data_IF_908988892736
#
_entry.id   IF_908988892736
#
_cell.length_a   1.000
_cell.length_b   1.000
_cell.length_c   1.000
_cell.angle_alpha   90.00
_cell.angle_beta   90.00
_cell.angle_gamma   90.00
#
_symmetry.space_group_name_H-M   'P 1'
#
loop_
_entity.id
_entity.type
_entity.pdbx_description
1 polymer ?
#
# COMPACT_ATOMS: atom_id res chain seq x y z
N UNK A 1 -32.79 3.05 2.83
CA UNK A 1 -32.19 3.15 1.21
C UNK A 1 -32.87 2.14 0.40
N UNK A 2 -34.05 1.65 1.07
CA UNK A 2 -34.78 0.86 0.24
C UNK A 2 -35.65 1.97 -1.03
N UNK A 3 -36.16 3.05 -0.68
CA UNK A 3 -37.03 3.52 -1.60
C UNK A 3 -36.68 4.69 -2.68
N UNK A 4 -35.15 4.85 -2.77
CA UNK A 4 -34.59 5.67 -4.27
C UNK A 4 -35.02 5.18 -5.56
N UNK A 5 -34.86 3.70 -5.57
CA UNK A 5 -34.84 2.56 -7.02
C UNK A 5 -36.24 2.91 -6.89
N UNK A 6 -37.31 2.88 -6.19
CA UNK A 6 -38.74 2.69 -6.94
C UNK A 6 -39.42 3.60 -7.32
N UNK A 7 -38.69 5.11 -7.72
CA UNK A 7 -38.84 6.23 -8.39
C UNK A 7 -39.31 6.28 -10.14
N UNK A 8 -39.65 6.66 -10.74
CA UNK A 8 -39.72 6.34 -12.48
C UNK A 8 -38.14 7.72 -12.47
N UNK A 9 -37.97 8.26 -12.12
CA UNK A 9 -37.16 9.73 -12.19
C UNK A 9 -36.13 9.59 -11.02
N UNK A 10 -34.63 9.24 -11.41
CA UNK A 10 -33.97 9.33 -10.34
C UNK A 10 -33.24 10.23 -10.25
N UNK A 11 -32.78 12.09 -9.37
CA UNK A 11 -32.32 13.12 -9.58
C UNK A 11 -30.81 12.66 -9.09
N UNK A 12 -29.65 12.88 -9.71
CA UNK A 12 -28.22 13.20 -9.32
C UNK A 12 -27.66 14.60 -8.77
N UNK A 13 -27.73 14.74 -7.49
CA UNK A 13 -28.03 16.16 -7.49
C UNK A 13 -26.40 15.75 -5.64
N UNK A 14 -25.63 17.40 -5.76
CA UNK A 14 -24.45 17.19 -4.76
C UNK A 14 -24.92 16.56 -3.60
N UNK A 15 -25.85 16.83 -3.24
CA UNK A 15 -26.88 16.19 -1.48
C UNK A 15 -27.31 15.42 -1.26
N UNK A 16 -28.27 14.62 -2.86
CA UNK A 16 -28.57 13.81 -2.75
C UNK A 16 -28.31 12.48 -2.67
N UNK A 17 -27.10 11.90 -1.97
CA UNK A 17 -26.44 11.33 -1.77
C UNK A 17 -26.27 10.00 -2.79
N UNK A 18 -26.69 9.66 -3.81
CA UNK A 18 -26.65 8.95 -4.82
C UNK A 18 -25.00 8.97 -5.70
N UNK A 19 -24.28 8.27 -6.12
CA UNK A 19 -22.72 8.14 -6.38
C UNK A 19 -23.35 7.41 -7.81
N UNK A 20 -22.77 8.68 -8.57
CA UNK A 20 -22.93 7.58 -10.01
C UNK A 20 -21.59 7.06 -10.35
N UNK A 21 -21.35 6.07 -10.72
CA UNK A 21 -20.41 5.18 -11.18
C UNK A 21 -20.96 5.63 -12.44
N UNK A 22 -19.37 6.02 -13.22
CA UNK A 22 -19.56 6.13 -14.68
C UNK A 22 -18.33 4.86 -14.94
N UNK A 23 -18.61 4.01 -16.17
CA UNK A 23 -18.15 2.03 -16.51
C UNK A 23 -18.14 1.68 -15.02
N UNK A 24 -18.56 1.07 -14.74
CA UNK A 24 -18.31 0.02 -13.19
C UNK A 24 -17.37 -0.80 -13.78
N UNK A 25 -17.50 -1.41 -14.72
CA UNK A 25 -16.03 -2.42 -15.30
C UNK A 25 -15.05 -2.02 -15.38
N UNK A 26 -14.40 -0.72 -14.61
CA UNK A 26 -13.37 -0.43 -15.36
C UNK A 26 -12.76 -0.13 -13.47
N UNK A 27 -11.79 -0.95 -13.32
CA UNK A 27 -11.22 -1.08 -11.98
C UNK A 27 -10.00 0.17 -11.88
N UNK A 28 -10.03 0.95 -11.07
CA UNK A 28 -9.00 1.91 -11.00
C UNK A 28 -8.89 1.78 -9.09
N UNK A 29 -7.68 2.31 -8.75
CA UNK A 29 -6.84 1.99 -7.85
C UNK A 29 -6.82 3.62 -7.34
N UNK A 30 -7.25 3.63 -5.56
CA UNK A 30 -7.21 4.56 -4.97
C UNK A 30 -6.13 5.38 -5.14
N UNK A 31 -4.98 5.30 -5.41
CA UNK A 31 -3.90 5.38 -4.99
C UNK A 31 -3.61 6.85 -7.29
N UNK A 32 -4.40 6.07 -7.61
CA UNK A 32 -4.49 6.21 -9.19
C UNK A 32 -5.56 7.64 -9.09
N UNK A 33 -6.55 7.43 -8.40
CA UNK A 33 -7.69 8.74 -8.33
C UNK A 33 -6.34 9.74 -7.04
N UNK A 34 -6.26 9.30 -6.26
CA UNK A 34 -5.31 10.38 -5.48
C UNK A 34 -4.51 11.34 -6.26
N UNK A 35 -3.56 10.68 -7.40
CA UNK A 35 -2.88 11.20 -8.30
C UNK A 35 -3.48 12.22 -9.17
N UNK A 36 -4.49 12.16 -9.40
CA UNK A 36 -5.53 12.70 -10.55
C UNK A 36 -6.13 14.19 -9.80
N UNK A 37 -6.12 13.73 -8.94
CA UNK A 37 -6.45 15.49 -8.00
C UNK A 37 -5.61 16.12 -8.03
N UNK A 38 -4.22 15.90 -8.66
CA UNK A 38 -3.27 16.68 -8.56
C UNK A 38 -3.03 17.22 -10.43
N UNK A 39 -3.04 15.84 -11.06
CA UNK A 39 -2.91 16.09 -12.69
C UNK A 39 -3.51 14.94 -13.34
N UNK A 40 -4.46 15.08 -14.06
CA UNK A 40 -5.59 14.08 -14.23
C UNK A 40 -5.03 12.83 -15.81
N UNK A 41 -4.22 14.21 -16.87
CA UNK A 41 -3.09 13.66 -17.93
C UNK A 41 -1.99 12.92 -17.57
N UNK A 42 -1.49 13.63 -16.35
CA UNK A 42 -0.26 12.33 -15.69
C UNK A 42 -0.47 11.10 -15.55
N UNK A 43 -1.67 11.16 -14.28
CA UNK A 43 -2.12 10.17 -14.06
C UNK A 43 -2.94 8.93 -15.32
N UNK A 44 -3.68 9.31 -16.20
CA UNK A 44 -3.87 8.48 -17.73
C UNK A 44 -2.96 8.20 -18.48
N UNK A 45 -1.82 9.16 -18.16
CA UNK A 45 -0.71 8.69 -19.34
C UNK A 45 0.43 7.75 -18.76
N UNK A 46 0.39 7.95 -17.20
CA UNK A 46 1.14 6.71 -16.00
C UNK A 46 0.09 5.29 -16.14
N UNK A 47 -0.97 5.22 -17.04
CA UNK A 47 -1.67 3.85 -16.51
C UNK A 47 -1.35 3.22 -17.77
N UNK A 48 -1.82 3.89 -18.77
CA UNK A 48 -1.25 3.50 -20.48
C UNK A 48 0.40 3.08 -20.78
N UNK A 49 0.91 4.05 -20.35
CA UNK A 49 2.56 3.85 -21.26
C UNK A 49 3.08 2.87 -19.70
N UNK A 50 3.50 1.36 -19.75
CA UNK A 50 4.03 1.02 -18.59
C UNK A 50 5.26 1.31 -18.43
N UNK A 51 5.83 2.26 -17.41
CA UNK A 51 7.14 2.54 -17.39
C UNK A 51 8.43 0.86 -17.72
N UNK A 52 8.56 1.72 -19.22
CA UNK A 52 9.87 1.00 -19.64
C UNK A 52 11.29 0.94 -18.44
N UNK A 53 11.57 2.31 -18.02
CA UNK A 53 12.66 2.29 -17.25
C UNK A 53 12.09 2.60 -15.69
N UNK A 54 13.13 1.84 -14.72
CA UNK A 54 12.88 1.41 -13.08
C UNK A 54 11.90 2.41 -12.75
N UNK A 55 11.11 2.35 -12.51
CA UNK A 55 9.83 2.65 -11.33
C UNK A 55 10.56 2.36 -9.70
N UNK A 56 11.36 1.70 -10.09
CA UNK A 56 12.09 1.69 -8.18
C UNK A 56 13.04 2.82 -7.60
N UNK A 57 12.28 3.14 -6.95
CA UNK A 57 12.90 4.65 -5.77
C UNK A 57 13.28 4.44 -4.46
N UNK A 58 14.09 4.51 -4.10
CA UNK A 58 14.49 3.97 -2.59
C UNK A 58 13.32 4.17 -1.59
N UNK A 59 12.47 4.98 -2.20
CA UNK A 59 11.48 5.91 -0.77
C UNK A 59 10.34 4.16 -0.72
N UNK A 60 10.37 4.02 -2.63
CA UNK A 60 8.86 3.25 -2.74
C UNK A 60 9.12 1.64 -2.36
N UNK A 61 10.77 1.20 -2.67
CA UNK A 61 11.48 -0.56 -2.68
C UNK A 61 11.33 -0.37 -0.81
N UNK A 62 12.18 0.57 -0.08
CA UNK A 62 12.24 0.70 1.62
C UNK A 62 10.69 0.63 2.05
N UNK A 63 9.76 1.61 0.87
CA UNK A 63 8.35 1.65 1.82
C UNK A 63 7.56 0.21 1.59
N UNK A 64 7.84 -0.42 1.01
CA UNK A 64 7.02 -1.58 0.38
C UNK A 64 7.70 -2.57 1.56
N UNK A 65 9.01 -2.61 1.98
CA UNK A 65 9.34 -3.57 2.63
C UNK A 65 9.20 -3.29 4.11
N UNK A 66 8.90 -1.63 4.44
CA UNK A 66 8.45 -1.56 5.62
C UNK A 66 6.75 -1.91 5.75
N UNK A 67 5.87 -1.60 5.38
CA UNK A 67 4.68 -2.61 5.29
C UNK A 67 4.55 -3.61 5.58
N UNK A 68 5.47 -4.89 4.72
CA UNK A 68 5.61 -5.73 5.07
C UNK A 68 5.66 -6.36 6.47
N UNK A 69 7.21 -6.00 6.93
CA UNK A 69 7.38 -5.60 8.52
C UNK A 69 6.71 -5.77 9.21
N UNK A 70 5.82 -4.38 8.87
CA UNK A 70 4.46 -3.93 9.58
C UNK A 70 3.29 -4.91 9.54
N UNK A 71 2.80 -5.57 8.43
CA UNK A 71 1.61 -6.83 8.53
C UNK A 71 2.23 -8.09 9.40
N UNK A 72 3.76 -8.47 9.01
CA UNK A 72 4.20 -8.99 9.62
C UNK A 72 4.15 -9.17 11.28
N UNK A 73 4.66 -7.80 12.23
CA UNK A 73 4.19 -7.70 13.04
C UNK A 73 2.92 -7.76 13.65
N UNK A 74 1.95 -7.24 12.84
CA UNK A 74 0.47 -7.41 13.32
C UNK A 74 0.01 -8.47 13.65
N UNK A 75 0.73 -9.68 12.48
CA UNK A 75 -0.03 -10.84 12.79
C UNK A 75 0.53 -11.87 13.68
N UNK A 76 2.38 -11.64 14.15
CA UNK A 76 2.59 -11.70 15.13
C UNK A 76 2.14 -11.45 16.45
N UNK A 77 1.83 -10.13 16.79
CA UNK A 77 1.18 -9.64 18.42
C UNK A 77 -0.50 -10.57 18.15
N UNK A 78 -1.05 -10.26 16.72
CA UNK A 78 -2.00 -10.94 17.10
C UNK A 78 -2.19 -13.00 17.22
N UNK A 79 -0.98 -12.96 17.70
CA UNK A 79 -0.66 -14.51 17.62
C UNK A 79 -0.87 -15.72 16.38
N UNK A 80 -0.97 -15.08 15.27
CA UNK A 80 -1.42 -15.56 13.96
C UNK A 80 -0.40 -15.33 12.93
N UNK A 81 1.19 -15.35 13.50
CA UNK A 81 2.12 -15.36 12.43
C UNK A 81 3.25 -16.26 13.58
N UNK A 82 3.19 -17.75 13.02
CA UNK A 82 4.13 -18.61 13.38
C UNK A 82 5.45 -18.30 13.67
N UNK A 83 6.04 -17.16 12.32
CA UNK A 83 7.15 -16.89 11.84
C UNK A 83 7.93 -16.16 12.97
N UNK A 84 9.16 -16.48 13.17
CA UNK A 84 9.85 -15.06 14.04
C UNK A 84 9.91 -14.29 13.20
N UNK A 85 10.25 -12.80 13.32
CA UNK A 85 10.39 -11.88 12.55
C UNK A 85 11.55 -11.65 12.15
N UNK A 86 12.90 -11.73 12.44
CA UNK A 86 14.09 -12.26 12.01
C UNK A 86 14.53 -12.82 10.66
N UNK A 87 13.50 -14.00 10.59
CA UNK A 87 13.28 -15.04 9.28
C UNK A 87 12.77 -14.27 8.63
N UNK A 88 11.37 -13.53 8.71
CA UNK A 88 10.46 -12.39 8.00
C UNK A 88 11.70 -11.62 7.48
N UNK A 89 12.68 -10.73 8.47
CA UNK A 89 13.65 -10.06 7.61
C UNK A 89 14.52 -10.46 6.24
N UNK A 90 15.02 -11.53 6.94
CA UNK A 90 15.72 -12.24 6.17
C UNK A 90 15.20 -12.76 4.60
N UNK A 91 14.09 -13.37 4.77
CA UNK A 91 13.46 -13.70 3.83
C UNK A 91 12.99 -12.09 3.00
N UNK A 92 12.85 -10.88 3.00
CA UNK A 92 12.49 -9.71 2.82
C UNK A 92 13.90 -9.08 2.33
N UNK A 93 14.89 -9.19 2.69
CA UNK A 93 15.98 -8.60 2.40
C UNK A 93 16.38 -9.37 0.96
N UNK A 94 16.33 -10.60 0.90
CA UNK A 94 16.31 -11.77 -0.27
C UNK A 94 15.38 -11.54 -1.62
N UNK A 95 14.13 -11.23 -0.87
CA UNK A 95 13.33 -10.74 -2.22
C UNK A 95 13.55 -9.16 -2.91
N UNK A 96 13.75 -8.67 -1.80
CA UNK A 96 14.16 -7.25 -2.79
C UNK A 96 15.74 -7.15 -3.61
N UNK A 97 16.87 -7.64 -3.27
CA UNK A 97 18.09 -8.03 -3.39
C UNK A 97 18.17 -7.23 -5.23
N UNK A 98 17.52 -7.50 -5.96
CA UNK A 98 17.08 -6.97 -7.35
C UNK A 98 16.69 -5.72 -7.73
N UNK A 99 15.97 -5.43 -6.78
CA UNK A 99 15.33 -3.95 -6.33
C UNK A 99 16.78 -2.77 -6.19
N UNK A 100 16.77 -3.49 -4.52
CA UNK A 100 18.39 -2.52 -3.71
C UNK A 100 19.28 -2.50 -5.34
N UNK A 101 19.56 -3.51 -5.82
CA UNK A 101 20.53 -3.12 -6.81
C UNK A 101 19.89 -2.09 -8.13
N UNK A 102 18.89 -2.36 -8.47
CA UNK A 102 18.34 -1.21 -9.43
C UNK A 102 18.37 0.10 -9.26
N UNK A 103 18.38 0.61 -7.50
CA UNK A 103 18.69 1.72 -6.88
C UNK A 103 19.37 2.19 -6.43
N UNK A 104 20.61 1.28 -6.47
CA UNK A 104 22.46 1.27 -6.23
C UNK A 104 22.17 1.62 -4.19
N UNK A 105 21.16 0.52 -3.43
CA UNK A 105 21.44 0.83 -2.32
C UNK A 105 21.81 -0.49 -1.58
N UNK A 106 22.48 -0.52 -0.40
CA UNK A 106 22.84 -2.06 -0.06
C UNK A 106 22.34 -2.61 0.40
N UNK A 107 22.40 -3.43 0.86
CA UNK A 107 21.86 -4.63 1.58
C UNK A 107 21.96 -4.30 3.43
N UNK A 108 23.36 -3.80 3.67
CA UNK A 108 23.87 -3.29 5.11
C UNK A 108 22.94 -2.17 5.30
N UNK A 109 22.88 -1.09 4.54
CA UNK A 109 21.95 -0.24 4.73
C UNK A 109 20.65 -0.29 5.04
N UNK A 110 20.39 -1.02 4.20
CA UNK A 110 18.68 -1.52 4.13
C UNK A 110 18.55 -2.04 5.99
N UNK A 111 19.23 -2.99 5.66
CA UNK A 111 19.47 -4.40 7.49
C UNK A 111 19.68 -3.07 8.27
N UNK A 112 20.67 -1.92 8.63
CA UNK A 112 20.28 -0.84 9.49
C UNK A 112 19.56 -0.23 9.61
N UNK A 113 18.57 -0.13 8.90
CA UNK A 113 17.78 0.61 8.71
C UNK A 113 16.03 -0.07 9.17
N UNK A 114 16.35 -1.36 8.55
CA UNK A 114 15.26 -2.38 9.19
C UNK A 114 15.46 -2.60 11.01
N UNK A 115 16.33 -2.80 11.45
CA UNK A 115 17.56 -2.74 12.71
C UNK A 115 16.85 -1.82 13.33
N UNK A 116 17.28 -0.68 13.26
CA UNK A 116 16.30 0.89 13.87
C UNK A 116 14.97 1.33 13.84
N UNK A 117 14.33 0.34 13.13
CA UNK A 117 13.02 0.83 13.27
C UNK A 117 12.10 -0.38 13.41
N UNK A 118 12.09 -2.08 13.43
CA UNK A 118 11.51 -3.12 14.05
C UNK A 118 11.35 -2.84 15.44
N UNK A 119 12.12 -2.60 16.37
CA UNK A 119 11.79 -2.65 17.65
C UNK A 119 10.16 -0.98 17.89
N UNK A 120 10.36 -0.21 17.12
CA UNK A 120 8.98 1.17 17.11
C UNK A 120 7.45 0.06 16.74
N UNK A 121 8.24 -1.01 15.74
CA UNK A 121 7.21 -1.37 14.75
C UNK A 121 5.95 -2.40 15.46
N UNK A 122 6.91 -3.18 16.38
CA UNK A 122 6.64 -4.44 17.09
C UNK A 122 6.00 -3.98 18.49
N UNK A 123 6.45 -2.87 18.98
CA UNK A 123 5.99 -2.26 20.20
C UNK A 123 4.22 -1.21 19.69
N UNK A 124 4.19 -0.87 18.42
CA UNK A 124 3.60 -0.11 17.91
C UNK A 124 1.89 -1.64 17.74
N UNK A 125 2.87 -2.52 17.28
CA UNK A 125 1.72 -3.56 16.87
C UNK A 125 1.52 -4.08 18.17
N UNK A 126 1.97 -4.58 19.00
CA UNK A 126 1.45 -5.15 20.57
C UNK A 126 0.43 -4.04 21.07
N UNK A 127 0.84 -2.96 20.85
CA UNK A 127 0.16 -1.82 21.57
C UNK A 127 -1.95 -2.11 21.02
N UNK A 128 -1.42 -2.14 19.63
CA UNK A 128 -2.71 -2.20 18.86
C UNK A 128 -3.28 -3.57 18.92
N UNK A 129 -3.07 -4.69 18.84
CA UNK A 129 -3.55 -5.81 19.39
C UNK A 129 -3.61 -6.08 20.97
N UNK A 130 -3.66 -5.45 22.02
CA UNK A 130 -4.10 -5.50 22.97
C UNK A 130 -5.29 -4.37 23.05
N UNK A 131 -5.44 -3.40 22.37
CA UNK A 131 -6.54 -3.00 22.20
C UNK A 131 -8.00 -3.29 21.69
N UNK A 132 -7.73 -4.42 20.81
CA UNK A 132 -8.48 -5.37 20.21
C UNK A 132 -9.44 -6.42 20.83
#
# INVERSE_FOLDING_TARGET
>A
EADVLSKDVIELTRDGGILLVLYPTFLLSATMIGGSFQCLRRTALQTQVQYTWGDSNEAATVGTIMHELTEAALLAAAGRNPEPMEVTVERLIKAVTNQLFEINFSEQELKKRIDETIPGIQKWAEKLASLS
#
